data_IF_488477665390
#
_entry.id   IF_488477665390
#
_cell.length_a   1.000
_cell.length_b   1.000
_cell.length_c   1.000
_cell.angle_alpha   90.00
_cell.angle_beta   90.00
_cell.angle_gamma   90.00
#
_symmetry.space_group_name_H-M   'P 1'
#
loop_
_entity.id
_entity.type
_entity.pdbx_description
1 polymer ?
#
# COMPACT_ATOMS: atom_id res chain seq x y z
N UNK A 1 -53.18 -65.94 1.80
CA UNK A 1 -52.24 -66.01 3.04
C UNK A 1 -51.67 -64.79 3.05
N UNK A 2 -51.03 -63.59 3.72
CA UNK A 2 -50.39 -62.66 4.37
C UNK A 2 -49.47 -61.65 3.07
N UNK A 3 -49.60 -60.27 3.74
CA UNK A 3 -49.00 -59.39 3.17
C UNK A 3 -47.93 -59.18 3.32
N UNK A 4 -46.33 -58.53 2.68
CA UNK A 4 -45.95 -57.54 3.60
C UNK A 4 -44.70 -56.77 2.54
N UNK A 5 -45.20 -55.32 1.89
CA UNK A 5 -43.97 -54.69 1.20
C UNK A 5 -43.23 -54.05 2.64
N UNK A 6 -41.74 -54.41 1.90
CA UNK A 6 -40.78 -53.56 1.80
C UNK A 6 -39.43 -53.66 1.49
N UNK A 7 -38.95 -52.62 0.53
CA UNK A 7 -38.59 -51.08 0.79
C UNK A 7 -37.00 -51.32 1.29
N UNK A 8 -35.87 -51.17 0.46
CA UNK A 8 -34.66 -50.12 0.39
C UNK A 8 -33.71 -50.57 1.08
N UNK A 9 -32.44 -51.06 0.78
CA UNK A 9 -31.35 -49.58 0.58
C UNK A 9 -29.95 -49.68 -0.19
N UNK A 10 -29.60 -49.12 -0.59
CA UNK A 10 -28.43 -48.44 -1.24
C UNK A 10 -27.49 -48.91 -0.33
N UNK A 11 -26.24 -48.94 -1.55
CA UNK A 11 -25.04 -49.21 -1.23
C UNK A 11 -24.01 -50.19 -1.57
N UNK A 12 -23.15 -50.14 -2.15
CA UNK A 12 -22.40 -49.49 -2.51
C UNK A 12 -21.16 -49.44 -3.85
N UNK A 13 -21.01 -48.10 -4.65
CA UNK A 13 -20.35 -48.24 -5.44
C UNK A 13 -18.76 -47.67 -5.59
N UNK A 14 -18.08 -48.73 -4.94
CA UNK A 14 -16.45 -48.52 -4.69
C UNK A 14 -15.91 -48.60 -5.69
N UNK A 15 -15.77 -46.93 -6.49
CA UNK A 15 -14.39 -46.61 -7.38
C UNK A 15 -14.34 -45.72 -7.14
N UNK A 16 -13.23 -45.16 -6.75
CA UNK A 16 -12.43 -43.79 -7.26
C UNK A 16 -11.78 -44.27 -8.93
N UNK A 17 -11.82 -43.04 -9.74
CA UNK A 17 -10.59 -42.47 -9.81
C UNK A 17 -10.28 -40.93 -10.02
N UNK A 18 -9.86 -40.33 -9.50
CA UNK A 18 -8.67 -39.43 -10.33
C UNK A 18 -9.46 -38.33 -10.46
N UNK A 19 -9.77 -37.19 -9.96
CA UNK A 19 -10.07 -36.11 -10.64
C UNK A 19 -9.11 -34.74 -9.52
N UNK A 20 -7.79 -34.66 -9.73
CA UNK A 20 -6.89 -34.01 -8.91
C UNK A 20 -7.05 -32.24 -9.55
N UNK A 21 -7.98 -31.55 -9.10
CA UNK A 21 -8.11 -30.60 -9.35
C UNK A 21 -7.19 -29.37 -9.36
N UNK A 22 -6.32 -29.35 -9.88
CA UNK A 22 -4.59 -28.47 -9.82
C UNK A 22 -5.16 -27.29 -9.84
N UNK A 23 -5.90 -26.90 -8.52
CA UNK A 23 -6.10 -25.16 -8.00
C UNK A 23 -4.42 -24.32 -8.43
N UNK A 24 -4.42 -24.29 -9.40
CA UNK A 24 -3.30 -22.95 -9.98
C UNK A 24 -3.29 -21.90 -8.51
N UNK A 25 -2.72 -21.95 -7.62
CA UNK A 25 -2.06 -20.79 -6.69
C UNK A 25 -1.24 -19.89 -7.64
N UNK A 26 -1.85 -19.03 -8.37
CA UNK A 26 -1.65 -17.70 -8.67
C UNK A 26 -0.94 -17.03 -7.56
N UNK A 27 0.49 -17.31 -6.96
CA UNK A 27 1.43 -16.57 -6.00
C UNK A 27 1.51 -15.50 -6.84
N UNK A 28 0.60 -14.67 -6.85
CA UNK A 28 1.20 -13.14 -6.90
C UNK A 28 2.51 -12.84 -6.20
N UNK A 29 3.56 -13.03 -6.82
CA UNK A 29 5.03 -12.42 -6.25
C UNK A 29 4.92 -11.22 -6.33
N UNK A 30 4.08 -10.91 -4.85
CA UNK A 30 4.63 -9.29 -4.43
C UNK A 30 5.73 -9.07 -4.37
N UNK A 31 6.39 -8.59 -4.99
CA UNK A 31 7.88 -7.90 -5.23
C UNK A 31 7.77 -6.65 -5.44
N UNK A 32 8.15 -5.71 -4.49
CA UNK A 32 8.45 -4.35 -4.05
C UNK A 32 7.81 -3.69 -5.67
N UNK A 33 6.64 -3.31 -5.69
CA UNK A 33 6.35 -2.44 -6.45
C UNK A 33 7.39 -0.97 -6.85
N UNK A 34 7.87 -0.85 -8.22
CA UNK A 34 8.85 0.18 -8.93
C UNK A 34 8.19 1.17 -9.29
N UNK A 35 7.94 2.29 -8.74
CA UNK A 35 6.77 3.23 -9.33
C UNK A 35 7.98 4.58 -9.52
N UNK A 36 7.93 5.43 -10.96
CA UNK A 36 8.66 6.30 -11.04
C UNK A 36 9.87 6.30 -9.97
N UNK A 37 10.65 4.86 -10.34
CA UNK A 37 11.63 4.89 -9.47
C UNK A 37 11.72 4.78 -8.06
N UNK A 38 10.93 5.02 -7.15
CA UNK A 38 10.63 4.44 -5.81
C UNK A 38 9.88 3.46 -5.94
N UNK A 39 10.37 2.96 -4.72
CA UNK A 39 10.01 1.39 -3.95
C UNK A 39 9.08 1.42 -3.24
N UNK A 40 8.02 0.92 -3.54
CA UNK A 40 6.46 0.79 -2.73
C UNK A 40 6.69 -0.71 -2.13
N UNK A 41 5.89 -0.57 -0.87
CA UNK A 41 5.97 -1.97 -0.18
C UNK A 41 4.28 -2.83 -0.96
N UNK A 42 5.02 -4.11 -0.72
CA UNK A 42 4.43 -5.00 -1.48
C UNK A 42 2.67 -5.14 -1.00
N UNK A 43 2.06 -5.17 -2.21
CA UNK A 43 0.55 -4.85 -1.97
C UNK A 43 -0.13 -3.55 -1.52
N UNK A 44 0.92 -2.31 -1.97
CA UNK A 44 0.07 -1.25 -2.45
C UNK A 44 -0.65 -0.55 -3.05
N UNK A 45 -1.45 -0.14 -3.00
CA UNK A 45 -3.18 0.25 -3.68
C UNK A 45 -2.91 1.62 -4.16
N UNK A 46 -3.35 1.77 -5.79
CA UNK A 46 -3.12 2.62 -6.15
C UNK A 46 -4.27 3.54 -6.07
N UNK A 47 -4.21 5.19 -5.22
CA UNK A 47 -5.63 5.45 -4.92
C UNK A 47 -5.81 6.93 -5.80
N UNK A 48 -4.72 7.53 -6.27
CA UNK A 48 -4.60 8.73 -7.16
C UNK A 48 -3.28 8.96 -8.11
N UNK A 49 -3.03 10.16 -8.03
CA UNK A 49 -1.94 10.01 -8.88
C UNK A 49 -0.70 10.56 -8.00
N UNK A 50 0.53 9.28 -7.86
CA UNK A 50 1.50 9.10 -7.17
C UNK A 50 1.15 9.14 -5.96
N UNK A 51 -0.09 8.87 -5.52
CA UNK A 51 -0.53 8.23 -4.55
C UNK A 51 -1.11 6.66 -4.53
N UNK A 52 -0.50 5.97 -3.14
CA UNK A 52 -0.74 4.73 -3.03
C UNK A 52 -1.23 4.79 -1.80
N UNK A 53 -1.96 3.55 -1.30
CA UNK A 53 -2.18 3.23 0.14
C UNK A 53 -1.23 1.75 0.13
N UNK A 54 -0.69 1.63 1.52
CA UNK A 54 0.16 0.96 2.00
C UNK A 54 -1.04 -0.02 2.63
N UNK A 55 -0.78 -1.15 2.48
CA UNK A 55 -1.81 -2.07 3.26
C UNK A 55 -1.25 -2.82 4.66
N UNK A 56 0.01 -1.92 5.19
CA UNK A 56 0.67 -2.02 6.33
C UNK A 56 0.54 -0.42 7.32
N UNK A 57 0.45 -0.99 8.82
CA UNK A 57 0.32 -0.01 8.87
C UNK A 57 1.34 0.88 9.36
N UNK A 58 1.38 2.39 10.10
CA UNK A 58 2.56 3.28 9.94
C UNK A 58 3.39 2.62 10.32
N UNK A 59 3.68 2.25 11.51
CA UNK A 59 5.31 2.04 11.86
C UNK A 59 5.86 0.84 11.02
N UNK A 60 4.88 -0.17 10.61
CA UNK A 60 5.25 -1.38 9.62
C UNK A 60 5.98 -0.80 8.29
N UNK A 61 5.11 0.38 7.95
CA UNK A 61 5.82 0.99 6.64
C UNK A 61 6.98 1.81 6.74
N UNK A 62 7.15 2.51 8.05
CA UNK A 62 8.42 3.09 7.90
C UNK A 62 9.22 2.32 8.53
N UNK A 63 9.08 1.22 8.76
CA UNK A 63 9.94 0.14 8.91
C UNK A 63 10.78 -0.59 7.81
N UNK A 64 9.65 -0.96 6.81
CA UNK A 64 10.31 -0.76 5.20
C UNK A 64 11.13 -0.17 4.32
N UNK A 65 10.60 1.22 4.82
CA UNK A 65 11.17 2.19 4.17
C UNK A 65 12.85 2.07 4.73
N UNK A 66 13.09 2.45 5.99
CA UNK A 66 14.15 2.25 6.89
C UNK A 66 15.33 0.82 6.28
N UNK A 67 14.67 0.10 5.93
CA UNK A 67 15.26 -1.20 4.93
C UNK A 67 15.67 -0.74 3.39
N UNK A 68 14.92 -0.01 2.83
CA UNK A 68 15.09 0.00 1.52
C UNK A 68 15.79 1.42 1.53
N UNK A 69 15.43 2.33 2.14
CA UNK A 69 15.99 3.79 2.04
C UNK A 69 16.69 4.26 3.14
N UNK A 70 18.09 3.87 3.44
CA UNK A 70 18.92 4.42 5.21
C UNK A 70 18.78 5.48 4.95
N UNK A 71 18.86 5.51 6.64
CA UNK A 71 18.41 7.02 7.20
C UNK A 71 19.77 7.58 7.11
N UNK A 72 20.76 7.61 6.92
CA UNK A 72 21.91 8.36 6.69
C UNK A 72 21.90 8.40 5.10
N UNK A 73 21.45 8.11 3.80
CA UNK A 73 21.08 8.05 2.41
C UNK A 73 19.99 8.93 2.61
N UNK A 74 19.09 8.88 3.45
CA UNK A 74 17.26 9.58 2.81
C UNK A 74 17.07 10.27 4.14
N UNK A 75 17.26 11.60 4.12
CA UNK A 75 17.04 12.44 5.47
C UNK A 75 15.18 11.93 5.47
N UNK A 76 14.78 11.85 6.96
CA UNK A 76 13.53 11.91 7.06
C UNK A 76 13.54 12.95 7.65
N UNK A 77 12.06 13.70 7.72
CA UNK A 77 11.89 14.59 8.37
C UNK A 77 9.95 14.54 8.78
N UNK A 78 9.53 14.95 10.08
CA UNK A 78 8.32 14.51 10.50
C UNK A 78 7.86 15.95 9.79
N UNK A 79 6.78 15.87 8.84
CA UNK A 79 5.88 17.18 8.59
C UNK A 79 4.75 17.97 9.15
N UNK A 80 4.22 17.03 10.21
CA UNK A 80 2.86 17.53 10.96
C UNK A 80 2.92 17.62 12.48
N UNK A 81 2.71 18.88 13.24
CA UNK A 81 2.63 18.99 14.19
C UNK A 81 0.96 19.02 15.15
N UNK A 82 -0.19 18.35 13.93
CA UNK A 82 -1.54 18.21 14.16
C UNK A 82 -1.39 16.83 15.49
N UNK A 83 -2.47 17.03 16.22
CA UNK A 83 -2.87 15.87 17.24
C UNK A 83 -3.83 14.67 15.94
N UNK A 84 -3.44 13.52 16.40
CA UNK A 84 -4.10 12.35 15.12
C UNK A 84 -3.63 12.19 14.06
N UNK A 85 -2.45 13.05 13.23
CA UNK A 85 -2.01 12.87 12.12
C UNK A 85 -0.51 12.64 11.93
N UNK A 86 -0.53 11.53 11.80
CA UNK A 86 1.34 11.25 11.66
C UNK A 86 2.23 11.00 10.26
N UNK A 87 3.22 12.01 9.88
CA UNK A 87 3.52 12.39 8.50
C UNK A 87 4.77 12.48 8.79
N UNK A 88 5.28 11.59 7.52
CA UNK A 88 6.82 11.80 7.08
C UNK A 88 7.62 11.64 6.05
N UNK A 89 8.32 12.91 5.90
CA UNK A 89 8.71 13.28 4.28
C UNK A 89 10.20 12.02 4.30
N UNK A 90 10.64 11.35 3.46
CA UNK A 90 11.64 11.02 2.93
C UNK A 90 12.23 11.74 1.87
N UNK A 91 13.17 12.68 2.27
CA UNK A 91 13.83 12.78 0.97
C UNK A 91 15.11 12.84 0.62
N UNK A 92 14.80 12.17 -1.16
CA UNK A 92 16.13 11.30 -2.28
C UNK A 92 16.65 12.70 -2.31
N UNK A 93 18.07 12.81 -1.83
CA UNK A 93 19.18 14.10 -1.96
C UNK A 93 19.48 13.62 -3.47
N UNK A 94 19.55 12.45 -4.12
CA UNK A 94 19.91 12.19 -5.35
C UNK A 94 19.06 13.21 -6.31
N UNK A 95 17.92 13.29 -6.50
CA UNK A 95 16.87 13.87 -7.04
C UNK A 95 16.85 13.08 -8.49
N UNK A 96 17.41 12.09 -8.47
CA UNK A 96 16.69 10.90 -9.18
C UNK A 96 15.22 10.56 -9.59
N UNK A 97 14.88 10.19 -10.45
CA UNK A 97 13.62 9.91 -10.61
C UNK A 97 12.39 10.48 -9.99
N UNK A 98 12.33 10.42 -8.45
CA UNK A 98 11.49 10.85 -7.46
C UNK A 98 12.38 12.29 -6.54
N UNK A 99 12.05 13.11 -5.90
CA UNK A 99 12.54 13.63 -5.05
C UNK A 99 12.29 13.56 -3.58
N UNK A 100 11.27 12.95 -3.62
CA UNK A 100 10.92 12.08 -2.02
C UNK A 100 9.82 11.67 -1.62
N UNK A 101 9.27 11.11 -0.94
CA UNK A 101 8.06 10.02 -0.49
C UNK A 101 7.49 10.92 0.46
N UNK A 102 6.17 11.35 1.12
CA UNK A 102 5.35 11.77 2.01
C UNK A 102 4.48 10.33 2.22
N UNK A 103 4.45 9.99 3.60
CA UNK A 103 3.78 8.86 4.12
C UNK A 103 2.93 9.75 5.35
N UNK A 104 1.79 9.71 5.33
CA UNK A 104 0.90 10.21 6.11
C UNK A 104 0.15 8.78 7.09
N UNK A 105 -0.16 9.02 7.81
CA UNK A 105 -1.48 8.17 8.39
C UNK A 105 -2.57 9.03 8.94
N UNK A 106 -3.39 8.82 8.20
CA UNK A 106 -5.47 9.28 8.81
C UNK A 106 -6.24 7.92 8.59
N UNK A 107 -7.15 8.57 9.49
CA UNK A 107 -8.60 7.40 9.92
C UNK A 107 -7.67 6.10 9.54
N UNK A 108 -6.63 5.17 10.31
CA UNK A 108 -6.73 4.48 10.35
C UNK A 108 -5.83 3.84 8.65
N UNK A 109 -5.43 4.76 7.75
CA UNK A 109 -4.99 4.44 6.25
C UNK A 109 -3.63 5.27 5.98
N UNK A 110 -2.92 4.14 5.69
CA UNK A 110 -1.24 5.01 5.41
C UNK A 110 -1.06 5.49 4.10
N UNK A 111 -0.80 6.72 3.66
CA UNK A 111 -0.90 6.88 2.53
C UNK A 111 0.51 7.43 1.86
N UNK A 112 0.86 6.84 0.97
CA UNK A 112 2.73 7.29 0.64
C UNK A 112 1.75 7.90 -0.99
N UNK A 113 2.57 9.16 -0.31
CA UNK A 113 2.54 10.51 -2.03
C UNK A 113 4.38 9.99 -2.69
N UNK A 114 4.64 9.62 -3.49
CA UNK A 114 5.88 9.74 -4.41
C UNK A 114 5.43 11.25 -5.04
N UNK A 115 6.92 12.30 -4.59
CA UNK A 115 7.23 13.43 -5.09
C UNK A 115 7.50 13.47 -6.14
N UNK A 116 7.23 14.10 -7.34
CA UNK A 116 7.95 13.77 -8.39
C UNK A 116 8.93 14.52 -8.62
N UNK A 117 10.31 14.91 -9.07
CA UNK A 117 11.53 15.60 -9.73
C UNK A 117 11.07 17.00 -9.68
N UNK A 118 9.83 17.15 -10.63
CA UNK A 118 9.49 18.16 -11.29
C UNK A 118 8.50 19.26 -10.62
N UNK A 119 7.70 18.57 -9.38
CA UNK A 119 7.19 19.44 -8.09
C UNK A 119 8.15 19.61 -7.13
N UNK A 120 9.19 18.63 -7.42
CA UNK A 120 9.57 19.37 -5.51
C UNK A 120 10.99 20.77 -6.18
N UNK A 121 11.27 21.47 -7.29
CA UNK A 121 11.78 22.62 -7.95
C UNK A 121 10.39 23.40 -7.95
N UNK A 122 9.02 23.08 -7.20
CA UNK A 122 8.35 24.54 -6.93
C UNK A 122 8.21 24.58 -5.35
N UNK A 123 8.74 25.29 -4.99
CA UNK A 123 9.15 26.13 -3.93
C UNK A 123 7.18 26.22 -3.28
N UNK A 124 6.46 25.20 -2.03
CA UNK A 124 5.37 25.89 -1.87
C UNK A 124 4.79 26.99 -1.65
N UNK A 125 4.21 27.73 -2.35
CA UNK A 125 3.22 29.06 -2.26
C UNK A 125 3.06 28.53 -0.82
N UNK A 126 3.62 29.84 0.09
CA UNK A 126 2.81 29.82 1.39
C UNK A 126 1.70 30.43 1.02
N UNK A 127 0.31 29.98 1.60
CA UNK A 127 -1.02 30.76 1.10
C UNK A 127 -0.20 32.70 1.37
N UNK A 128 -0.42 33.22 0.16
CA UNK A 128 -0.15 34.56 0.50
C UNK A 128 -1.13 34.88 1.15
N UNK A 129 -1.44 35.71 2.89
CA UNK A 129 -2.82 35.92 3.45
C UNK A 129 -3.19 37.49 2.40
N UNK A 130 -4.39 37.50 2.07
CA UNK A 130 -4.79 38.40 2.00
C UNK A 130 -5.05 39.47 2.75
N UNK A 131 -3.75 40.69 2.68
CA UNK A 131 -4.11 41.46 3.75
C UNK A 131 -5.19 42.13 3.05
N UNK A 132 -6.56 41.84 3.45
CA UNK A 132 -7.63 43.04 3.32
C UNK A 132 -7.22 44.45 3.22
N UNK A 133 -7.26 44.94 2.15
CA UNK A 133 -6.79 46.61 2.50
C UNK A 133 -8.81 47.39 2.77
N UNK A 134 -8.13 47.97 3.73
CA UNK A 134 -9.27 48.49 4.90
C UNK A 134 -8.18 49.75 5.08
N UNK A 135 -8.14 51.24 5.06
CA UNK A 135 -9.16 52.18 5.10
C UNK A 135 -9.02 53.24 4.10
#
# INVERSE_FOLDING_TARGET
MMRALDSLKRGFYKARPLGAALVALWAVSAGAEVVNGAQLPDGSKRVGENRYRSPRDFDGTLEYYRAVYSTSGYPRRQIVNQPGVKAVHISNPSGKNFAGLNIYEANDEVRIYIVPTQQAARPAKKPETTKSRKK
#
